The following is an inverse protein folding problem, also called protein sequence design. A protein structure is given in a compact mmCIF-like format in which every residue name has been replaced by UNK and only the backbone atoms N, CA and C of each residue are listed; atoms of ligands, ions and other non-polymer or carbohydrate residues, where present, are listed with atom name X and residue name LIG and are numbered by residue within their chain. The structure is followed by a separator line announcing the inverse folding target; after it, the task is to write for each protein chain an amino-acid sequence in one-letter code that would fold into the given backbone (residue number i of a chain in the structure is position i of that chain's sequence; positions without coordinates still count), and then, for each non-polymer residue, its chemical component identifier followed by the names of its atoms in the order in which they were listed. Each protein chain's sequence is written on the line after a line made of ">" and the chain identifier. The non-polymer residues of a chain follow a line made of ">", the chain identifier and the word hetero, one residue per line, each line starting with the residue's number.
data_IF_329558298326
#
_entry.id   IF_329558298326
#
_cell.length_a   1.000
_cell.length_b   1.000
_cell.length_c   1.000
_cell.angle_alpha   90.00
_cell.angle_beta   90.00
_cell.angle_gamma   90.00
#
_symmetry.space_group_name_H-M   'P 1'
#
loop_
_entity.id
_entity.type
_entity.pdbx_description
1 polymer ?
#
# COMPACT_ATOMS: atom_id res chain seq x y z
N UNK A 1 38.74 -7.32 -6.49
CA UNK A 1 38.10 -6.05 -7.00
C UNK A 1 37.31 -6.54 -8.46
N UNK A 2 36.55 -6.46 -8.89
CA UNK A 2 36.17 -6.34 -10.14
C UNK A 2 36.44 -6.01 -11.40
N UNK A 3 36.48 -6.42 -12.69
CA UNK A 3 36.86 -5.36 -13.45
C UNK A 3 35.64 -4.54 -14.02
N UNK A 4 34.54 -4.91 -13.46
CA UNK A 4 33.38 -3.88 -13.81
C UNK A 4 33.13 -2.74 -12.81
N UNK A 5 33.61 -2.73 -11.65
CA UNK A 5 33.97 -1.32 -10.81
C UNK A 5 34.39 -0.38 -11.50
N UNK A 6 35.62 -0.44 -12.58
CA UNK A 6 36.53 0.11 -13.55
C UNK A 6 35.86 0.73 -14.19
N UNK A 7 34.59 0.52 -15.31
CA UNK A 7 34.28 1.68 -16.36
C UNK A 7 34.26 2.78 -15.54
N UNK A 8 34.79 3.77 -16.51
CA UNK A 8 34.86 5.27 -16.37
C UNK A 8 33.23 5.84 -16.39
N UNK A 9 32.42 5.61 -16.80
CA UNK A 9 30.77 6.02 -16.96
C UNK A 9 30.06 5.29 -15.39
N UNK A 10 30.39 4.15 -14.95
CA UNK A 10 29.85 3.66 -14.53
C UNK A 10 28.86 4.20 -12.53
N UNK A 11 29.95 5.18 -12.60
CA UNK A 11 28.82 6.16 -11.71
C UNK A 11 27.38 6.48 -11.78
N UNK A 12 27.91 7.11 -13.61
CA UNK A 12 26.90 8.01 -14.17
C UNK A 12 25.35 6.96 -14.32
N UNK A 13 25.89 5.77 -14.97
CA UNK A 13 24.87 4.98 -15.01
C UNK A 13 24.07 4.41 -14.04
N UNK A 14 24.67 4.29 -12.90
CA UNK A 14 24.21 3.86 -11.36
C UNK A 14 23.05 4.77 -10.78
N UNK A 15 23.70 6.14 -11.16
CA UNK A 15 22.87 7.51 -10.60
C UNK A 15 21.72 7.71 -11.56
N UNK A 16 21.74 7.67 -12.75
CA UNK A 16 20.13 7.21 -13.44
C UNK A 16 19.48 6.09 -13.13
N UNK A 17 20.12 4.87 -12.89
CA UNK A 17 19.16 3.63 -12.21
C UNK A 17 18.65 3.95 -10.84
N UNK A 18 19.26 4.82 -10.59
CA UNK A 18 18.82 4.80 -9.09
C UNK A 18 17.69 5.89 -8.76
N UNK A 19 18.26 7.07 -9.85
CA UNK A 19 16.79 8.22 -9.71
C UNK A 19 15.45 7.75 -10.65
N UNK A 20 15.48 6.88 -12.16
CA UNK A 20 14.32 6.15 -12.50
C UNK A 20 13.85 4.98 -11.63
N UNK A 21 14.53 4.22 -10.91
CA UNK A 21 14.11 3.60 -9.57
C UNK A 21 12.96 4.16 -8.82
N UNK A 22 13.93 4.91 -8.01
CA UNK A 22 12.86 5.56 -7.40
C UNK A 22 11.36 6.53 -7.70
N UNK A 23 11.81 7.35 -8.88
CA UNK A 23 10.86 7.51 -9.98
C UNK A 23 9.81 6.87 -10.17
N UNK A 24 10.14 5.43 -10.62
CA UNK A 24 9.09 3.95 -10.94
C UNK A 24 8.53 3.30 -9.68
N UNK A 25 9.18 3.55 -8.74
CA UNK A 25 8.55 2.91 -7.48
C UNK A 25 7.95 3.57 -6.63
N UNK A 26 7.99 5.19 -6.58
CA UNK A 26 7.29 6.28 -6.03
C UNK A 26 5.79 5.88 -7.33
N UNK A 27 6.44 6.23 -8.18
CA UNK A 27 4.42 5.93 -9.21
C UNK A 27 3.80 4.80 -8.86
N UNK A 28 4.12 3.94 -9.09
CA UNK A 28 3.55 2.24 -8.72
C UNK A 28 3.05 2.37 -7.06
N UNK A 29 3.58 2.92 -6.02
CA UNK A 29 2.80 2.87 -4.86
C UNK A 29 1.75 3.99 -5.14
N UNK A 30 2.22 5.07 -5.61
CA UNK A 30 0.90 6.21 -5.81
C UNK A 30 -0.36 5.64 -6.52
N UNK A 31 0.09 4.66 -7.48
CA UNK A 31 -0.91 4.14 -8.18
C UNK A 31 -1.79 2.82 -7.86
N UNK A 32 -0.81 2.39 -6.57
CA UNK A 32 -2.09 1.07 -5.96
C UNK A 32 -2.41 1.60 -4.77
N UNK A 33 -2.25 2.76 -4.05
CA UNK A 33 -2.74 3.52 -3.24
C UNK A 33 -3.81 3.86 -3.77
N UNK A 34 -3.96 4.49 -4.78
CA UNK A 34 -5.22 5.17 -5.40
C UNK A 34 -6.11 4.27 -5.68
N UNK A 35 -5.65 2.98 -6.64
CA UNK A 35 -6.58 2.03 -6.36
C UNK A 35 -7.40 1.31 -5.05
N UNK A 36 -6.59 1.17 -3.99
CA UNK A 36 -6.98 0.76 -2.89
C UNK A 36 -8.00 1.97 -2.20
N UNK A 37 -7.47 3.20 -2.41
CA UNK A 37 -8.48 4.27 -2.05
C UNK A 37 -9.84 4.07 -2.58
N UNK A 38 -9.42 4.13 -4.33
CA UNK A 38 -11.37 4.27 -4.73
C UNK A 38 -11.87 2.73 -4.52
N UNK A 39 -11.71 1.30 -4.18
CA UNK A 39 -12.09 0.54 -3.95
C UNK A 39 -12.88 0.85 -2.43
N UNK A 40 -12.57 1.72 -1.74
CA UNK A 40 -12.86 1.66 -0.26
C UNK A 40 -14.18 2.87 -0.51
N UNK A 41 -15.50 2.85 -0.63
CA UNK A 41 -16.48 3.87 -1.24
C UNK A 41 -17.21 4.13 0.20
N UNK A 42 -17.76 4.88 0.37
CA UNK A 42 -18.63 5.44 1.67
C UNK A 42 -19.77 5.48 1.23
N UNK A 43 -20.20 4.34 2.54
CA UNK A 43 -21.62 4.09 2.56
C UNK A 43 -21.62 3.48 3.78
N UNK A 44 -23.22 3.19 4.31
CA UNK A 44 -23.69 2.77 5.88
C UNK A 44 -23.65 1.28 5.66
N UNK A 45 -23.71 0.46 6.43
CA UNK A 45 -23.83 -0.86 6.50
C UNK A 45 -22.38 -1.85 6.41
N UNK A 46 -23.07 -2.68 6.74
CA UNK A 46 -21.38 -3.77 6.53
C UNK A 46 -21.21 -4.21 5.09
N UNK A 47 -20.15 -4.25 4.32
CA UNK A 47 -19.41 -4.96 3.37
C UNK A 47 -19.66 -6.04 3.18
N UNK A 48 -20.23 -6.63 1.66
CA UNK A 48 -20.20 -8.20 1.40
C UNK A 48 -18.36 -8.86 2.07
N UNK A 49 -18.62 -10.11 2.32
CA UNK A 49 -17.20 -11.00 2.38
C UNK A 49 -16.48 -10.82 0.71
N UNK A 50 -15.32 -10.52 0.80
CA UNK A 50 -14.60 -10.62 -0.15
C UNK A 50 -14.88 -9.41 -1.23
N UNK A 51 -15.72 -8.25 -0.70
CA UNK A 51 -15.69 -6.94 -1.32
C UNK A 51 -14.97 -5.84 -0.20
N UNK A 52 -13.98 -4.80 -1.10
CA UNK A 52 -13.76 -4.30 0.11
C UNK A 52 -14.57 -3.24 1.11
N UNK A 53 -13.84 -2.94 2.18
CA UNK A 53 -14.62 -2.31 3.16
C UNK A 53 -15.48 -1.10 2.89
N UNK A 54 -16.51 -0.68 3.45
CA UNK A 54 -17.32 0.71 3.25
C UNK A 54 -16.47 1.61 4.13
N UNK A 55 -15.82 3.02 3.93
CA UNK A 55 -15.10 4.10 4.65
C UNK A 55 -16.53 4.64 5.35
N UNK A 56 -16.97 4.28 6.67
CA UNK A 56 -17.58 5.06 7.25
C UNK A 56 -16.98 6.17 8.22
N UNK A 57 -15.85 6.34 8.78
CA UNK A 57 -15.37 7.52 9.62
C UNK A 57 -14.11 8.26 8.33
N UNK A 58 -13.93 7.39 8.08
CA UNK A 58 -12.61 7.78 6.18
C UNK A 58 -11.26 7.88 6.90
N UNK A 59 -10.93 7.34 8.09
CA UNK A 59 -9.29 7.28 9.04
C UNK A 59 -8.73 6.05 7.94
N UNK A 60 -9.48 4.73 7.58
CA UNK A 60 -9.23 3.79 6.76
C UNK A 60 -8.40 4.53 5.31
N UNK A 61 -8.82 4.53 5.11
CA UNK A 61 -9.14 5.59 3.32
C UNK A 61 -8.11 6.28 3.32
N UNK A 62 -7.96 7.47 4.53
CA UNK A 62 -6.88 8.29 4.76
C UNK A 62 -5.52 7.72 5.18
N UNK A 63 -5.68 6.59 5.66
CA UNK A 63 -4.16 6.17 6.34
C UNK A 63 -3.41 5.13 5.09
N UNK A 64 -4.63 4.91 4.12
CA UNK A 64 -3.58 3.98 3.16
C UNK A 64 -2.26 5.06 2.82
N UNK A 65 -0.77 4.36 3.21
CA UNK A 65 0.30 5.38 2.12
C UNK A 65 0.98 4.58 2.04
N UNK A 66 2.37 5.07 0.69
CA UNK A 66 3.76 4.04 0.77
C UNK A 66 4.64 5.05 0.97
N UNK A 67 5.32 3.91 1.25
CA UNK A 67 6.79 4.47 1.23
C UNK A 67 8.36 3.86 0.70
N UNK A 68 9.03 4.15 -0.23
CA UNK A 68 10.18 3.34 -0.10
C UNK A 68 11.18 2.97 0.54
N UNK A 69 10.96 2.06 0.69
CA UNK A 69 12.23 0.44 1.55
C UNK A 69 13.76 0.50 0.68
N UNK A 70 14.40 1.20 1.54
CA UNK A 70 15.99 1.33 0.99
C UNK A 70 16.54 -0.21 1.18
N UNK A 71 16.39 -0.90 1.76
CA UNK A 71 17.19 -1.98 2.62
C UNK A 71 16.66 -3.06 1.71
N UNK A 72 15.19 -3.36 1.47
CA UNK A 72 15.00 -3.84 0.27
C UNK A 72 14.77 -3.67 -1.41
N UNK A 73 15.15 -2.36 -1.87
CA UNK A 73 14.68 -1.37 -2.86
C UNK A 73 13.18 -1.89 -3.48
N UNK A 74 12.27 -1.65 -2.70
CA UNK A 74 10.87 -1.84 -2.96
C UNK A 74 10.12 -0.40 -2.19
N UNK A 75 9.04 -0.64 -2.71
CA UNK A 75 7.63 0.05 -2.45
C UNK A 75 6.89 -0.37 -1.81
N UNK A 76 6.59 -0.19 -0.13
CA UNK A 76 5.93 -0.51 0.83
C UNK A 76 4.53 -0.04 0.02
N UNK A 77 3.29 -0.40 0.11
CA UNK A 77 2.14 0.03 0.68
C UNK A 77 0.96 -0.55 1.42
N UNK A 78 0.38 0.49 2.52
CA UNK A 78 -0.44 0.18 3.41
C UNK A 78 -1.00 1.19 3.99
N UNK A 79 -2.30 0.28 5.05
CA UNK A 79 -3.14 1.61 6.13
C UNK A 79 -1.22 1.27 7.11
N UNK A 80 -1.54 2.69 7.62
CA UNK A 80 -0.52 3.12 8.77
C UNK A 80 -1.65 3.49 9.86
N UNK A 81 -1.00 3.96 11.06
CA UNK A 81 -1.20 4.26 12.51
C UNK A 81 -1.77 3.58 13.34
N UNK A 82 -2.41 2.28 12.47
CA UNK A 82 -3.14 1.57 13.59
C UNK A 82 -2.20 0.22 14.37
N UNK A 83 -1.52 0.46 14.82
CA UNK A 83 -0.27 -0.24 15.30
C UNK A 83 -1.12 -0.88 16.80
N UNK A 84 -1.89 0.25 17.02
CA UNK A 84 -2.90 -0.46 18.18
C UNK A 84 -4.49 -1.64 18.15
N UNK A 85 -4.36 -1.04 16.70
CA UNK A 85 -5.95 -2.15 16.29
C UNK A 85 -5.29 -3.60 14.97
N UNK A 86 -5.99 -4.08 15.48
CA UNK A 86 -5.55 -5.40 14.55
C UNK A 86 -7.22 -5.14 13.36
N UNK A 87 -7.73 -4.04 13.28
CA UNK A 87 -8.86 -4.38 12.19
C UNK A 87 -8.00 -4.42 11.07
N UNK A 88 -7.10 -3.25 10.57
CA UNK A 88 -6.85 -3.17 9.26
C UNK A 88 -6.64 -4.57 8.48
N UNK A 89 -5.83 -5.57 9.08
CA UNK A 89 -5.25 -6.80 9.26
C UNK A 89 -6.73 -7.87 9.10
N UNK A 90 -7.43 -7.86 9.96
CA UNK A 90 -8.81 -8.36 9.90
C UNK A 90 -9.31 -8.45 8.65
N UNK A 91 -9.22 -7.42 7.94
CA UNK A 91 -10.04 -6.72 7.02
C UNK A 91 -9.29 -7.45 5.87
N UNK A 92 -8.15 -7.43 5.35
CA UNK A 92 -7.84 -8.07 4.34
C UNK A 92 -7.41 -9.71 4.15
N UNK A 93 -7.08 -10.28 5.54
CA UNK A 93 -7.13 -11.80 5.95
C UNK A 93 -8.27 -12.05 6.13
N UNK A 94 -9.28 -12.02 7.07
CA UNK A 94 -9.92 -12.32 7.76
C UNK A 94 -9.44 -12.28 9.16
N UNK A 95 -10.23 -12.94 10.32
CA UNK A 95 -10.03 -13.23 11.55
C UNK A 95 -10.57 -12.07 12.76
N UNK A 96 -10.05 -12.60 13.99
CA UNK A 96 -10.42 -11.66 14.91
C UNK A 96 -10.19 -10.62 15.35
N UNK A 97 -10.66 -9.13 15.55
CA UNK A 97 -10.53 -8.32 16.17
C UNK A 97 -11.35 -8.21 17.44
N UNK A 98 -10.98 -6.63 17.92
CA UNK A 98 -11.63 -5.89 19.54
C UNK A 98 -12.12 -4.72 18.48
N UNK A 99 -13.59 -5.00 18.60
CA UNK A 99 -14.50 -3.44 18.50
C UNK A 99 -14.68 -2.77 19.23
N UNK A 100 -13.93 -1.42 19.85
CA UNK A 100 -13.97 -0.24 20.57
C UNK A 100 -15.58 0.28 20.14
N UNK A 101 -16.96 0.33 21.19
CA UNK A 101 -17.89 1.26 21.15
C UNK A 101 -18.00 1.77 22.25
N UNK A 102 -18.74 3.19 21.48
CA UNK A 102 -18.65 4.11 22.96
C UNK A 102 -20.65 4.06 23.37
N UNK A 103 -20.85 3.87 24.02
CA UNK A 103 -22.13 3.59 24.71
C UNK A 103 -22.30 4.52 25.82
N UNK A 104 -22.93 5.55 26.22
CA UNK A 104 -23.30 6.70 27.09
C UNK A 104 -22.01 6.70 27.97
N UNK A 105 -20.95 7.84 27.41
CA UNK A 105 -19.81 7.87 28.00
C UNK A 105 -18.90 6.60 28.74
N UNK A 106 -19.42 5.38 28.55
CA UNK A 106 -18.30 4.34 28.78
C UNK A 106 -18.06 3.48 27.53
N UNK A 107 -16.90 3.24 27.31
CA UNK A 107 -16.28 2.47 26.29
C UNK A 107 -16.38 0.90 26.80
N UNK A 108 -16.78 0.30 25.42
CA UNK A 108 -16.68 -1.05 25.98
C UNK A 108 -16.19 -1.47 24.87
N UNK A 109 -15.26 -2.92 24.98
CA UNK A 109 -14.50 -3.73 24.30
C UNK A 109 -15.55 -5.02 23.73
N UNK A 110 -15.55 -5.37 22.17
CA UNK A 110 -15.86 -7.05 22.07
C UNK A 110 -15.26 -7.48 21.12
N UNK A 111 -14.39 -9.19 21.33
CA UNK A 111 -13.52 -9.56 20.34
C UNK A 111 -15.06 -9.91 18.97
N UNK A 112 -15.08 -9.49 18.27
CA UNK A 112 -15.68 -10.09 16.60
C UNK A 112 -14.85 -11.10 15.73
N UNK A 113 -15.49 -11.83 15.38
CA UNK A 113 -14.63 -12.41 13.98
C UNK A 113 -15.23 -11.94 12.60
N UNK A 114 -14.41 -11.49 11.95
CA UNK A 114 -14.59 -10.81 10.78
C UNK A 114 -14.13 -11.66 9.59
N UNK A 115 -14.74 -11.56 8.54
CA UNK A 115 -14.41 -12.36 7.21
C UNK A 115 -13.55 -11.08 6.53
N UNK A 116 -12.60 -11.99 5.48
CA UNK A 116 -11.79 -11.57 4.61
C UNK A 116 -12.65 -9.92 3.84
N UNK A 117 -12.39 -8.92 3.62
CA UNK A 117 -12.63 -7.75 3.22
C UNK A 117 -11.50 -7.08 2.21
N UNK A 118 -10.45 -7.74 1.32
CA UNK A 118 -9.48 -7.33 0.93
C UNK A 118 -9.53 -6.16 0.41
N UNK A 119 -8.49 -5.30 0.06
CA UNK A 119 -8.56 -3.89 -0.39
C UNK A 119 -7.45 -3.71 -0.72
N UNK A 120 -6.30 -3.84 0.00
CA UNK A 120 -4.53 -4.17 -1.17
C UNK A 120 -4.29 -4.90 -1.53
N UNK A 121 -4.93 -5.90 -1.71
CA UNK A 121 -4.16 -7.21 -2.69
C UNK A 121 -5.10 -6.58 -3.95
N UNK A 122 -5.65 -6.78 -4.01
CA UNK A 122 -6.85 -6.66 -5.27
C UNK A 122 -6.23 -5.44 -5.99
N UNK A 123 -5.81 -4.47 -4.97
CA UNK A 123 -5.00 -2.83 -5.87
C UNK A 123 -4.20 -3.51 -6.41
N UNK A 124 -3.24 -4.00 -5.95
CA UNK A 124 -2.02 -5.05 -6.49
C UNK A 124 -2.22 -5.47 -7.75
N UNK A 125 -3.48 -6.61 -7.57
CA UNK A 125 -3.49 -7.38 -9.02
C UNK A 125 -3.73 -6.17 -9.85
N UNK A 126 -4.90 -5.54 -9.36
CA UNK A 126 -5.14 -4.48 -10.86
C UNK A 126 -4.38 -3.31 -11.14
N UNK A 127 -2.99 -2.99 -10.71
CA UNK A 127 -1.93 -1.76 -11.49
C UNK A 127 -1.38 -3.15 -11.82
N UNK A 128 -0.70 -4.18 -11.77
CA UNK A 128 0.35 -5.24 -11.49
C UNK A 128 0.80 -5.26 -13.60
N UNK A 129 -0.46 -4.95 -14.65
CA UNK A 129 0.17 -5.07 -15.67
C UNK A 129 0.88 -3.75 -16.34
N UNK A 130 0.45 -2.47 -15.21
CA UNK A 130 0.91 -1.31 -15.65
C UNK A 130 2.53 -1.25 -15.68
N UNK A 131 2.92 -2.03 -14.13
CA UNK A 131 3.96 -1.43 -13.09
C UNK A 131 5.14 -1.60 -14.16
N UNK A 132 5.45 -2.75 -14.99
CA UNK A 132 6.83 -2.65 -16.03
C UNK A 132 6.37 -1.83 -16.95
N UNK A 133 5.10 -1.53 -17.28
CA UNK A 133 5.41 -0.26 -18.56
C UNK A 133 5.80 0.89 -17.66
N UNK A 134 6.24 0.97 -16.84
CA UNK A 134 6.73 2.39 -15.91
C UNK A 134 7.89 2.24 -16.13
N UNK A 135 8.84 1.31 -16.08
CA UNK A 135 10.10 1.01 -16.39
C UNK A 135 10.32 1.41 -18.00
N UNK A 136 9.70 1.27 -19.09
CA UNK A 136 10.26 1.40 -20.56
C UNK A 136 10.46 3.23 -20.33
N UNK A 137 11.90 3.38 -21.08
CA UNK A 137 12.26 4.60 -20.72
C UNK A 137 12.72 5.17 -19.91
N UNK A 138 12.68 4.73 -18.62
CA UNK A 138 12.76 5.36 -17.51
C UNK A 138 14.43 5.50 -17.08
N UNK A 139 15.28 4.71 -17.70
CA UNK A 139 16.85 5.16 -17.34
C UNK A 139 17.00 6.09 -19.02
N UNK A 140 17.46 7.30 -18.51
CA UNK A 140 18.10 8.36 -19.39
C UNK A 140 19.87 9.02 -19.06
N UNK A 141 20.56 9.24 -19.57
CA UNK A 141 21.38 9.60 -19.51
C UNK A 141 21.16 11.13 -19.37
N UNK A 142 21.43 11.51 -18.29
CA UNK A 142 21.50 12.90 -17.94
C UNK A 142 20.30 13.66 -17.16
N UNK A 143 19.39 12.25 -16.06
CA UNK A 143 18.68 13.08 -15.32
C UNK A 143 19.59 12.72 -13.93
#
# INVERSE_FOLDING_TARGET
>A
MRIKDMFFDRHVVMRAMDSAKRKVLSQAGAFIRTAAKTSIRKRKGTAPPGKPPYSHEGSLRKLILFGYDRASDSVVVGPVGFAKYTAPRALEHGGETVVHTRRKGRLTSRKVKIAARPFMAPALEKERPKLPLLWRNSIRKGA
#
